data_IF_461972345228
#
_entry.id   IF_461972345228
#
_cell.length_a   1.000
_cell.length_b   1.000
_cell.length_c   1.000
_cell.angle_alpha   90.00
_cell.angle_beta   90.00
_cell.angle_gamma   90.00
#
_symmetry.space_group_name_H-M   'P 1'
#
loop_
_entity.id
_entity.type
_entity.pdbx_description
1 polymer ?
#
# COMPACT_ATOMS: atom_id res chain seq x y z
N UNK A 1 24.00 8.78 6.39
CA UNK A 1 23.18 8.90 5.39
C UNK A 1 21.80 7.95 5.15
N UNK A 2 22.05 6.85 5.72
CA UNK A 2 21.01 6.00 5.29
C UNK A 2 19.87 5.89 5.81
N UNK A 3 20.26 6.11 7.46
CA UNK A 3 19.30 6.56 8.41
C UNK A 3 18.51 7.91 8.20
N UNK A 4 18.88 8.87 7.50
CA UNK A 4 18.54 10.04 6.44
C UNK A 4 17.66 9.64 5.30
N UNK A 5 18.09 9.08 4.33
CA UNK A 5 16.84 8.28 2.98
C UNK A 5 15.99 7.67 3.37
N UNK A 6 16.30 6.67 4.79
CA UNK A 6 14.94 6.02 5.30
C UNK A 6 14.06 6.75 6.05
N UNK A 7 14.54 7.85 6.91
CA UNK A 7 14.20 9.01 7.14
C UNK A 7 12.66 9.38 6.50
N UNK A 8 13.33 10.08 5.25
CA UNK A 8 12.49 10.89 3.74
C UNK A 8 11.34 9.51 3.35
N UNK A 9 12.26 8.57 3.31
CA UNK A 9 10.96 7.18 2.70
C UNK A 9 9.79 7.13 3.45
N UNK A 10 10.17 7.07 5.27
CA UNK A 10 9.20 6.52 6.21
C UNK A 10 8.05 7.66 5.99
N UNK A 11 8.76 9.20 6.50
CA UNK A 11 7.62 9.73 6.71
C UNK A 11 6.86 10.24 5.02
N UNK A 12 7.71 10.17 3.51
CA UNK A 12 6.66 10.31 2.56
C UNK A 12 5.86 9.00 2.42
N UNK A 13 5.49 7.61 2.89
CA UNK A 13 4.76 6.16 2.48
C UNK A 13 3.92 6.44 3.53
N UNK A 14 4.72 6.51 4.81
CA UNK A 14 3.49 6.11 6.02
C UNK A 14 3.04 7.68 6.31
N UNK A 15 3.62 8.71 6.36
CA UNK A 15 3.04 10.37 6.76
C UNK A 15 2.21 10.32 5.15
N UNK A 16 2.87 11.00 4.31
CA UNK A 16 2.25 11.94 3.23
C UNK A 16 1.43 11.19 2.58
N UNK A 17 1.54 9.93 1.52
CA UNK A 17 0.74 9.19 0.89
C UNK A 17 -0.61 8.85 1.72
N UNK A 18 -0.19 7.76 2.86
CA UNK A 18 -1.07 6.94 3.87
C UNK A 18 -2.23 7.91 3.72
N UNK A 19 -2.00 9.03 4.72
CA UNK A 19 -3.15 9.70 5.04
C UNK A 19 -3.56 11.25 4.22
N UNK A 20 -2.36 10.86 2.94
CA UNK A 20 -3.76 11.92 1.83
C UNK A 20 -4.81 10.40 1.45
N UNK A 21 -4.22 9.56 0.79
CA UNK A 21 -5.16 8.26 0.62
C UNK A 21 -6.21 7.84 1.29
N UNK A 22 -5.46 7.71 2.59
CA UNK A 22 -7.29 7.50 3.79
C UNK A 22 -7.55 8.53 4.12
N UNK A 23 -7.15 10.30 4.25
CA UNK A 23 -7.70 11.09 4.15
C UNK A 23 -9.40 11.46 2.84
N UNK A 24 -8.81 11.49 1.98
CA UNK A 24 -9.51 11.85 0.76
C UNK A 24 -10.79 10.52 0.59
N UNK A 25 -10.38 9.13 0.87
CA UNK A 25 -11.64 8.07 0.86
C UNK A 25 -12.53 8.25 1.89
N UNK A 26 -12.11 9.23 3.29
CA UNK A 26 -13.03 9.28 4.32
C UNK A 26 -13.79 10.44 4.23
N UNK A 27 -13.30 10.95 3.31
CA UNK A 27 -14.53 12.47 2.64
C UNK A 27 -14.76 11.62 1.84
N UNK A 28 -14.64 10.87 0.62
CA UNK A 28 -15.49 10.40 -0.26
C UNK A 28 -16.45 9.50 0.87
N UNK A 29 -16.29 8.83 1.48
CA UNK A 29 -17.70 8.01 2.64
C UNK A 29 -18.19 9.26 2.97
N UNK A 30 -18.08 10.22 3.65
CA UNK A 30 -18.43 11.28 3.99
C UNK A 30 -20.01 12.22 3.24
N UNK A 31 -19.47 12.01 2.18
CA UNK A 31 -19.81 12.44 0.59
C UNK A 31 -20.92 11.79 0.62
N UNK A 32 -20.85 10.28 0.67
CA UNK A 32 -21.78 9.54 0.54
C UNK A 32 -22.70 9.11 1.84
N UNK A 33 -22.33 9.78 2.68
CA UNK A 33 -23.43 9.92 3.97
C UNK A 33 -22.70 8.50 4.85
N UNK A 34 -21.96 8.21 4.88
CA UNK A 34 -21.30 6.86 5.55
C UNK A 34 -20.68 7.66 6.51
N UNK A 35 -20.66 7.42 7.62
CA UNK A 35 -19.83 7.80 9.23
C UNK A 35 -19.29 6.99 9.49
N UNK A 36 -18.15 6.96 9.74
CA UNK A 36 -17.02 5.93 10.39
C UNK A 36 -17.22 6.62 12.10
N UNK A 37 -17.33 5.87 12.65
CA UNK A 37 -17.50 5.89 14.34
C UNK A 37 -16.18 6.10 14.72
N UNK A 38 -15.44 7.16 15.39
CA UNK A 38 -14.31 7.50 16.59
C UNK A 38 -13.20 7.64 15.31
N UNK A 39 -13.21 8.15 14.08
CA UNK A 39 -12.19 8.63 12.40
C UNK A 39 -11.45 9.54 13.64
N UNK A 40 -11.53 10.29 14.44
CA UNK A 40 -10.47 11.00 15.22
C UNK A 40 -9.51 10.26 16.05
N UNK A 41 -10.31 9.51 16.81
CA UNK A 41 -9.48 8.24 18.07
C UNK A 41 -8.48 7.38 16.47
N UNK A 42 -8.64 7.42 15.38
CA UNK A 42 -8.11 6.54 14.11
C UNK A 42 -6.81 7.24 13.47
N UNK A 43 -7.62 8.39 13.36
CA UNK A 43 -6.22 9.60 12.86
C UNK A 43 -5.05 9.71 14.22
N UNK A 44 -5.30 10.09 15.61
CA UNK A 44 -4.81 10.09 15.99
C UNK A 44 -3.90 8.96 16.50
N UNK A 45 -4.56 8.00 16.35
CA UNK A 45 -3.47 6.19 16.77
C UNK A 45 -2.62 6.29 15.57
N UNK A 46 -2.65 6.26 14.37
CA UNK A 46 -2.10 5.94 13.06
C UNK A 46 -0.73 7.67 13.49
N UNK A 47 -0.96 8.88 14.06
CA UNK A 47 -0.45 9.72 13.39
C UNK A 47 0.58 10.07 14.29
N UNK A 48 0.06 9.62 16.01
CA UNK A 48 1.18 9.59 17.14
C UNK A 48 2.17 8.02 16.67
N UNK A 49 1.89 7.45 16.52
CA UNK A 49 2.44 5.93 16.13
C UNK A 49 3.29 6.38 14.81
N UNK A 50 2.54 7.17 14.27
CA UNK A 50 3.89 7.16 12.80
C UNK A 50 5.23 7.71 12.89
N UNK A 51 5.62 8.50 13.71
CA UNK A 51 6.96 8.86 14.80
C UNK A 51 7.63 7.67 14.75
N UNK A 52 7.42 7.41 15.92
CA UNK A 52 8.27 6.24 16.35
C UNK A 52 8.51 4.86 15.31
N UNK A 53 7.39 4.77 14.89
CA UNK A 53 7.49 3.78 13.28
C UNK A 53 8.44 3.80 12.46
N UNK A 54 8.78 5.11 12.79
CA UNK A 54 10.28 5.31 11.97
C UNK A 54 11.53 4.32 12.04
N UNK A 55 11.12 4.21 13.45
CA UNK A 55 12.04 3.28 13.79
C UNK A 55 12.61 1.45 13.51
N UNK A 56 11.22 1.41 12.75
CA UNK A 56 11.31 -0.24 12.19
C UNK A 56 12.25 0.00 11.01
N UNK A 57 11.85 1.32 10.10
CA UNK A 57 13.23 1.24 9.27
C UNK A 57 14.86 1.26 9.65
N UNK A 58 15.03 1.65 11.06
CA UNK A 58 16.24 1.68 11.91
C UNK A 58 16.71 0.94 12.53
N UNK A 59 16.37 -0.72 12.52
CA UNK A 59 15.96 -1.74 13.93
C UNK A 59 17.68 -2.07 13.45
N UNK A 60 18.46 -1.87 12.16
CA UNK A 60 19.87 -2.39 11.88
C UNK A 60 20.75 -1.68 12.96
N UNK A 61 20.32 -0.59 13.17
CA UNK A 61 21.54 0.32 13.91
C UNK A 61 21.70 -0.37 15.89
N UNK A 62 20.67 -1.18 15.88
CA UNK A 62 20.29 -2.31 17.39
C UNK A 62 20.03 -1.04 18.13
N UNK A 63 18.87 -0.53 18.17
CA UNK A 63 18.87 1.08 19.05
C UNK A 63 18.43 0.32 20.60
N UNK A 64 18.41 1.01 21.85
CA UNK A 64 18.28 0.62 23.32
C UNK A 64 16.82 -0.04 23.40
N UNK A 65 17.04 -0.90 24.24
CA UNK A 65 15.47 -1.55 24.78
C UNK A 65 14.44 -1.10 24.81
N UNK A 66 14.45 0.24 25.24
CA UNK A 66 13.29 1.43 25.68
C UNK A 66 12.91 1.75 24.53
N UNK A 67 13.56 1.84 23.72
CA UNK A 67 13.69 2.96 22.00
C UNK A 67 12.84 1.70 21.50
N UNK A 68 13.06 0.59 21.36
CA UNK A 68 12.40 -1.08 20.60
C UNK A 68 11.75 -1.28 21.03
N UNK A 69 10.80 -1.20 22.27
CA UNK A 69 9.72 -1.15 23.42
C UNK A 69 8.77 -0.62 22.78
N UNK A 70 9.02 1.41 22.59
CA UNK A 70 8.23 1.94 21.72
C UNK A 70 8.11 1.43 20.50
N UNK A 71 8.53 1.02 19.60
CA UNK A 71 8.83 1.10 18.07
C UNK A 71 7.53 -0.50 17.90
N UNK A 72 7.93 -0.76 18.82
CA UNK A 72 7.34 -2.39 18.87
C UNK A 72 5.62 -1.99 19.44
N UNK A 73 5.80 -1.32 20.30
CA UNK A 73 4.39 -0.58 20.79
C UNK A 73 3.35 0.67 19.56
N UNK A 74 4.18 1.44 18.83
CA UNK A 74 3.94 2.14 17.62
C UNK A 74 3.70 1.02 16.19
N UNK A 75 4.07 -0.30 16.24
CA UNK A 75 3.76 -1.17 15.35
C UNK A 75 2.40 -1.73 15.52
N UNK A 76 2.03 -2.04 16.72
CA UNK A 76 1.06 -2.66 17.55
C UNK A 76 -0.18 -2.05 17.12
N UNK A 77 0.21 -0.55 17.29
CA UNK A 77 -1.10 0.66 17.61
C UNK A 77 -1.21 0.54 15.97
N UNK A 78 -0.44 0.56 15.08
CA UNK A 78 -1.08 0.87 13.28
C UNK A 78 -1.47 -0.51 12.92
N UNK A 79 -1.36 -1.30 13.57
CA UNK A 79 -2.29 -2.71 13.37
C UNK A 79 -3.49 -2.76 13.94
N UNK A 80 -3.73 -2.39 15.13
CA UNK A 80 -5.05 -2.74 15.70
C UNK A 80 -5.76 -1.37 15.15
N UNK A 81 -5.25 0.10 15.16
CA UNK A 81 -5.85 1.10 13.56
C UNK A 81 -6.70 0.35 12.63
N UNK A 82 -5.73 -0.18 11.74
CA UNK A 82 -6.01 -0.89 10.92
C UNK A 82 -7.45 -1.78 10.87
N UNK A 83 -6.82 -2.65 11.87
CA UNK A 83 -8.53 -3.73 12.24
C UNK A 83 -9.27 -2.73 12.62
N UNK A 84 -9.38 -2.04 13.27
CA UNK A 84 -10.35 -0.90 14.20
C UNK A 84 -11.24 -0.23 12.70
N UNK A 85 -10.31 0.04 11.76
CA UNK A 85 -10.75 1.14 10.35
C UNK A 85 -11.55 -0.08 9.63
N UNK A 86 -11.25 -1.23 9.25
CA UNK A 86 -11.62 -2.45 9.07
C UNK A 86 -13.06 -2.53 9.36
N UNK A 87 -13.49 -2.82 11.25
CA UNK A 87 -14.16 -3.19 11.48
C UNK A 87 -15.28 -2.05 11.44
N UNK A 88 -15.01 -0.81 11.61
CA UNK A 88 -16.04 0.30 11.74
C UNK A 88 -16.31 0.29 10.03
N UNK A 89 -15.65 -0.01 8.41
CA UNK A 89 -15.85 0.42 7.51
C UNK A 89 -17.16 -1.24 7.42
N UNK A 90 -16.89 -2.25 7.81
CA UNK A 90 -18.04 -3.33 7.53
C UNK A 90 -19.14 -2.84 8.21
N UNK A 91 -19.14 -2.82 9.63
CA UNK A 91 -20.02 -2.22 10.72
C UNK A 91 -21.40 -0.96 10.14
N UNK A 92 -20.26 -0.13 9.12
CA UNK A 92 -21.39 0.67 8.90
C UNK A 92 -22.04 0.89 7.01
N UNK A 93 -21.98 -1.02 7.31
CA UNK A 93 -22.62 -0.70 5.98
C UNK A 93 -22.12 -0.47 4.61
N UNK A 94 -20.98 0.24 4.63
CA UNK A 94 -20.50 1.28 3.30
C UNK A 94 -20.75 0.37 1.99
N UNK A 95 -20.31 -1.11 1.91
CA UNK A 95 -20.32 -1.68 0.78
C UNK A 95 -21.57 -1.84 -0.03
N UNK A 96 -22.59 -2.20 0.74
CA UNK A 96 -24.59 -1.78 0.47
C UNK A 96 -24.27 -0.54 -0.02
N UNK A 97 -23.85 0.38 1.03
CA UNK A 97 -24.39 2.02 0.99
C UNK A 97 -23.73 2.22 -0.96
N UNK A 98 -22.39 2.37 -0.75
CA UNK A 98 -22.26 2.51 -1.85
C UNK A 98 -22.00 2.17 -3.44
N UNK A 99 -22.95 0.49 -3.42
CA UNK A 99 -23.27 0.24 -4.73
C UNK A 99 -22.59 -0.37 -5.96
N UNK A 100 -21.10 -0.50 -5.43
CA UNK A 100 -20.20 -0.69 -6.56
C UNK A 100 -20.64 -1.53 -7.10
N UNK A 101 -20.28 -1.23 -8.57
CA UNK A 101 -19.83 -2.66 -9.17
C UNK A 101 -19.26 -3.71 -8.97
N UNK A 102 -18.77 -4.85 -9.69
CA UNK A 102 -17.95 -5.77 -9.47
C UNK A 102 -16.49 -5.25 -9.82
N UNK A 103 -16.20 -4.16 -10.40
CA UNK A 103 -15.03 -3.93 -10.37
C UNK A 103 -14.69 -2.91 -9.93
N UNK A 104 -15.36 -2.11 -9.11
CA UNK A 104 -15.28 -1.19 -7.89
C UNK A 104 -14.85 -2.36 -6.89
N UNK A 105 -15.54 -3.32 -6.84
CA UNK A 105 -15.33 -3.68 -5.11
C UNK A 105 -14.15 -4.55 -5.52
N UNK A 106 -13.51 -5.12 -6.61
CA UNK A 106 -12.48 -5.73 -6.74
C UNK A 106 -11.31 -4.29 -6.69
N UNK A 107 -11.35 -3.73 -7.16
CA UNK A 107 -10.33 -2.59 -6.47
C UNK A 107 -10.23 -2.19 -5.38
N UNK A 108 -11.24 -1.87 -4.37
CA UNK A 108 -11.41 -1.23 -2.84
C UNK A 108 -10.29 -3.41 -2.40
N UNK A 109 -11.11 -4.14 -2.38
CA UNK A 109 -10.68 -4.86 -2.07
C UNK A 109 -9.00 -5.39 -2.00
N UNK A 110 -8.19 -5.34 -3.26
CA UNK A 110 -7.12 -5.39 -3.84
C UNK A 110 -6.10 -4.40 -3.06
N UNK A 111 -6.94 -2.90 -2.76
CA UNK A 111 -6.28 -1.85 -2.00
C UNK A 111 -6.11 -2.42 -0.50
N UNK A 112 -7.43 -2.78 -0.39
CA UNK A 112 -7.78 -3.18 1.01
C UNK A 112 -6.65 -4.11 1.52
N UNK A 113 -6.17 -5.36 0.97
CA UNK A 113 -4.91 -6.33 1.13
C UNK A 113 -3.88 -5.66 0.96
N UNK A 114 -3.56 -4.94 -0.23
CA UNK A 114 -2.32 -4.46 -0.09
C UNK A 114 -1.98 -3.68 0.87
N UNK A 115 -2.91 -2.89 1.64
CA UNK A 115 -2.97 -1.96 2.70
C UNK A 115 -2.55 -2.96 4.24
N UNK A 116 -3.34 -3.96 4.35
CA UNK A 116 -2.89 -5.10 5.00
C UNK A 116 -2.00 -5.83 5.09
N UNK A 117 -1.75 -6.32 4.35
CA UNK A 117 0.01 -6.88 3.83
C UNK A 117 1.17 -6.01 4.25
N UNK A 118 1.03 -4.59 3.89
CA UNK A 118 1.44 -3.58 4.38
C UNK A 118 1.99 -3.57 5.58
N UNK A 119 0.94 -3.34 6.52
CA UNK A 119 0.53 -2.85 8.23
C UNK A 119 1.30 -4.71 8.82
N UNK A 120 0.75 -5.37 8.26
CA UNK A 120 1.34 -6.53 8.78
C UNK A 120 2.58 -6.91 8.16
N UNK A 121 3.29 -6.61 7.43
CA UNK A 121 4.59 -6.63 7.15
C UNK A 121 5.80 -5.67 8.09
N UNK A 122 5.69 -4.49 8.66
CA UNK A 122 5.69 -3.47 9.52
C UNK A 122 5.68 -4.32 10.91
N UNK A 123 4.49 -5.02 11.17
CA UNK A 123 4.50 -5.81 12.54
C UNK A 123 5.47 -7.04 12.76
N UNK A 124 5.20 -7.25 11.58
CA UNK A 124 6.18 -8.59 11.34
C UNK A 124 7.47 -8.18 11.64
N UNK A 125 8.25 -7.46 10.81
CA UNK A 125 9.49 -6.77 10.85
C UNK A 125 9.85 -6.22 12.63
N UNK A 126 9.20 -5.70 13.55
CA UNK A 126 9.50 -6.22 14.64
C UNK A 126 10.10 -6.79 15.73
N UNK A 127 9.85 -8.52 15.11
CA UNK A 127 11.20 -9.27 14.91
C UNK A 127 12.24 -9.15 15.01
N UNK A 128 12.86 -9.20 15.57
CA UNK A 128 14.75 -9.31 15.19
C UNK A 128 15.39 -10.04 13.98
N UNK A 129 14.77 -11.24 14.08
CA UNK A 129 15.44 -11.93 12.92
C UNK A 129 14.96 -12.25 11.85
N UNK A 130 13.96 -11.15 11.73
CA UNK A 130 13.17 -11.16 9.92
C UNK A 130 13.31 -9.04 9.97
N UNK A 131 13.65 -8.49 10.80
CA UNK A 131 14.22 -7.21 10.63
C UNK A 131 15.32 -7.36 9.83
N UNK A 132 16.26 -8.35 10.77
CA UNK A 132 17.72 -8.04 10.33
C UNK A 132 17.64 -9.06 8.56
N UNK A 133 17.04 -9.97 8.23
CA UNK A 133 16.49 -10.73 6.97
C UNK A 133 16.16 -9.38 5.88
N UNK A 134 14.74 -9.11 6.51
CA UNK A 134 14.31 -7.71 5.70
C UNK A 134 15.39 -6.21 5.05
N UNK A 135 16.03 -5.80 6.17
CA UNK A 135 17.46 -4.82 5.42
C UNK A 135 18.58 -5.68 5.34
N UNK A 136 19.10 -7.19 5.18
CA UNK A 136 19.93 -7.10 4.94
C UNK A 136 20.10 -7.34 3.62
N UNK A 137 18.75 -7.69 2.90
CA UNK A 137 18.74 -7.96 1.27
C UNK A 137 18.02 -7.04 0.61
N UNK A 138 18.49 -6.35 -0.27
CA UNK A 138 17.73 -5.05 -1.25
C UNK A 138 16.87 -5.70 -1.91
N UNK A 139 16.39 -6.70 -2.50
CA UNK A 139 15.29 -7.20 -3.25
C UNK A 139 14.12 -7.36 -2.06
N UNK A 140 14.00 -7.75 -0.76
CA UNK A 140 13.31 -7.48 -0.15
C UNK A 140 13.04 -5.98 -0.09
N UNK A 141 13.54 -5.02 0.24
CA UNK A 141 12.91 -3.51 0.40
C UNK A 141 12.54 -2.85 -0.66
N UNK A 142 12.77 -3.31 -1.77
CA UNK A 142 12.40 -2.95 -3.10
C UNK A 142 11.09 -3.46 -3.18
N UNK A 143 10.78 -4.90 -2.91
CA UNK A 143 9.40 -5.36 -3.25
C UNK A 143 8.33 -4.81 -2.14
N UNK A 144 8.90 -4.52 -0.86
CA UNK A 144 8.13 -3.57 -0.12
C UNK A 144 7.91 -2.03 -0.35
N UNK A 145 8.84 -1.47 -1.20
CA UNK A 145 8.35 -0.29 -1.54
C UNK A 145 7.48 -0.06 -2.80
N UNK A 146 7.46 -1.25 -3.49
CA UNK A 146 6.41 -1.65 -4.79
C UNK A 146 5.52 -1.86 -4.05
N UNK A 147 5.20 -2.94 -3.16
CA UNK A 147 4.03 -2.96 -2.65
C UNK A 147 3.19 -1.71 -1.86
N UNK A 148 3.79 -0.92 -1.45
CA UNK A 148 3.20 0.65 -0.91
C UNK A 148 3.38 1.73 -2.12
N UNK A 149 4.17 1.72 -3.10
CA UNK A 149 3.89 2.62 -4.07
C UNK A 149 3.22 1.90 -5.56
N UNK A 150 3.09 1.35 -5.54
CA UNK A 150 2.04 0.66 -6.85
C UNK A 150 0.80 -0.13 -6.45
N UNK A 151 0.71 -1.40 -5.34
CA UNK A 151 0.11 -2.17 -5.08
C UNK A 151 -1.04 -1.28 -4.12
N UNK A 152 -0.60 -0.23 -3.32
CA UNK A 152 -1.72 0.20 -2.23
C UNK A 152 -1.75 1.85 -2.94
N UNK A 153 -0.70 2.58 -3.15
CA UNK A 153 -0.67 4.17 -3.28
C UNK A 153 -1.39 4.29 -4.74
N UNK A 154 -0.86 3.65 -5.98
CA UNK A 154 -1.34 3.86 -7.07
C UNK A 154 -2.56 3.15 -7.77
N UNK A 155 -2.58 2.13 -7.33
CA UNK A 155 -4.09 1.25 -7.65
C UNK A 155 -5.19 2.07 -6.48
N UNK A 156 -4.79 2.67 -5.73
CA UNK A 156 -5.64 3.31 -4.90
C UNK A 156 -6.42 4.61 -5.64
N UNK A 157 -4.86 5.06 -6.21
CA UNK A 157 -5.64 6.33 -6.83
C UNK A 157 -6.25 6.70 -8.13
N UNK A 158 -5.95 5.59 -8.97
CA UNK A 158 -6.61 4.73 -9.85
C UNK A 158 -8.35 4.73 -9.39
N UNK A 159 -8.68 3.67 -8.70
CA UNK A 159 -9.70 3.61 -8.01
C UNK A 159 -10.54 4.68 -7.50
N UNK A 160 -9.85 5.89 -6.52
CA UNK A 160 -10.59 6.46 -6.52
C UNK A 160 -11.16 7.72 -7.80
N UNK A 161 -10.55 7.12 -8.91
CA UNK A 161 -10.73 8.15 -9.84
C UNK A 161 -12.06 7.74 -10.59
N UNK A 162 -12.13 6.21 -10.26
CA UNK A 162 -13.14 5.43 -10.78
C UNK A 162 -14.52 5.36 -9.88
N UNK A 163 -14.55 5.75 -8.74
CA UNK A 163 -14.73 6.07 -7.54
C UNK A 163 -15.87 6.88 -7.85
N UNK A 164 -15.40 8.31 -7.84
CA UNK A 164 -15.79 9.56 -8.23
C UNK A 164 -16.34 9.82 -9.86
N UNK A 165 -16.04 8.29 -10.55
CA UNK A 165 -16.82 8.46 -11.63
C UNK A 165 -15.93 9.87 -12.97
N UNK A 166 -14.73 9.63 -12.58
CA UNK A 166 -13.74 10.93 -13.29
C UNK A 166 -13.77 10.15 -14.53
N UNK A 167 -12.79 8.71 -14.43
CA UNK A 167 -12.48 7.97 -15.65
C UNK A 167 -13.59 6.57 -16.02
N UNK A 168 -14.06 6.90 -17.41
CA UNK A 168 -15.29 6.04 -17.78
C UNK A 168 -15.05 4.84 -17.80
N UNK A 169 -16.14 4.00 -17.52
CA UNK A 169 -16.31 2.05 -17.69
C UNK A 169 -16.24 2.12 -19.07
N UNK A 170 -14.95 2.12 -20.30
CA UNK A 170 -15.31 1.56 -21.46
C UNK A 170 -14.49 0.31 -21.63
N UNK A 171 -14.34 -0.60 -22.24
CA UNK A 171 -13.96 -2.03 -22.40
C UNK A 171 -12.74 -1.82 -22.33
N UNK A 172 -12.37 -0.52 -23.22
CA UNK A 172 -10.86 -0.18 -23.40
C UNK A 172 -9.79 0.20 -21.67
N UNK A 173 -10.79 0.70 -20.93
CA UNK A 173 -10.12 1.49 -19.71
C UNK A 173 -10.39 0.00 -18.74
N UNK A 174 -11.52 -0.81 -18.51
CA UNK A 174 -11.30 -1.67 -17.66
C UNK A 174 -10.41 -2.96 -18.56
N UNK A 175 -9.94 -3.15 -19.87
CA UNK A 175 -8.55 -3.95 -19.82
C UNK A 175 -7.62 -3.69 -19.53
N UNK A 176 -7.31 -2.13 -19.30
CA UNK A 176 -6.24 -1.11 -19.44
C UNK A 176 -5.99 -1.54 -17.56
N UNK A 177 -7.01 -1.60 -16.62
CA UNK A 177 -6.79 -2.22 -15.39
C UNK A 177 -6.32 -3.44 -15.22
N UNK A 178 -6.79 -4.29 -16.09
CA UNK A 178 -7.04 -5.80 -15.48
C UNK A 178 -5.26 -6.00 -15.91
N UNK A 179 -4.81 -5.07 -16.99
CA UNK A 179 -3.48 -5.21 -17.53
C UNK A 179 -2.47 -4.49 -16.37
N UNK A 180 -2.84 -3.43 -15.96
CA UNK A 180 -2.24 -2.83 -15.07
C UNK A 180 -2.00 -3.43 -13.53
N UNK A 181 -2.98 -4.30 -13.10
CA UNK A 181 -2.81 -4.73 -11.93
C UNK A 181 -2.33 -6.11 -11.62
N UNK A 182 -2.34 -6.87 -13.34
CA UNK A 182 -1.59 -7.79 -13.39
C UNK A 182 -0.36 -8.14 -13.33
N UNK A 183 0.23 -6.86 -14.05
CA UNK A 183 1.32 -6.29 -13.73
C UNK A 183 2.14 -5.94 -12.93
N UNK A 184 1.26 -5.12 -11.85
CA UNK A 184 1.52 -5.38 -10.30
C UNK A 184 1.67 -6.52 -9.74
N UNK A 185 1.11 -7.24 -9.87
CA UNK A 185 0.96 -8.85 -9.32
C UNK A 185 2.28 -9.19 -9.60
N UNK A 186 2.49 -9.99 -10.92
CA UNK A 186 3.79 -10.40 -11.49
C UNK A 186 4.86 -9.31 -10.95
N UNK A 187 5.03 -8.09 -10.76
CA UNK A 187 6.48 -7.38 -10.68
C UNK A 187 6.37 -7.81 -8.91
N UNK A 188 5.63 -7.72 -8.38
CA UNK A 188 5.33 -8.36 -6.61
C UNK A 188 5.79 -9.53 -6.43
N UNK A 189 5.44 -10.47 -7.78
CA UNK A 189 5.95 -12.40 -7.45
C UNK A 189 7.20 -12.22 -7.66
N UNK A 190 8.28 -11.50 -9.09
CA UNK A 190 8.91 -11.77 -8.99
C UNK A 190 9.78 -11.24 -8.14
N UNK A 191 9.64 -10.20 -7.46
CA UNK A 191 10.24 -9.36 -6.59
C UNK A 191 10.63 -10.33 -5.04
N UNK A 192 9.19 -10.99 -5.04
CA UNK A 192 9.11 -11.76 -3.85
C UNK A 192 10.04 -13.20 -4.10
N UNK A 193 10.20 -13.74 -5.08
CA UNK A 193 10.53 -14.94 -5.61
C UNK A 193 12.60 -14.57 -5.48
N UNK A 194 12.97 -13.21 -6.25
CA UNK A 194 14.11 -12.65 -5.93
C UNK A 194 14.40 -12.57 -4.64
N UNK A 195 13.12 -12.48 -3.66
CA UNK A 195 13.78 -11.78 -1.63
C UNK A 195 14.15 -13.32 -1.67
N UNK A 196 13.36 -14.23 -1.37
CA UNK A 196 13.48 -15.89 -1.04
C UNK A 196 14.73 -15.92 -1.46
N UNK A 197 14.95 -15.88 -2.98
CA UNK A 197 16.27 -16.69 -3.24
C UNK A 197 17.06 -15.96 -2.77
N UNK A 198 17.53 -14.36 -1.98
CA UNK A 198 18.38 -13.79 -1.54
C UNK A 198 19.07 -14.44 -0.38
N UNK A 199 17.94 -15.43 0.49
CA UNK A 199 18.16 -15.65 1.69
C UNK A 199 18.92 -16.81 1.44
N UNK A 200 18.85 -17.58 0.27
CA UNK A 200 19.34 -18.68 -0.08
C UNK A 200 21.22 -18.44 -1.00
N UNK A 201 21.61 -17.17 -0.92
CA UNK A 201 22.70 -16.50 -1.95
C UNK A 201 22.82 -16.88 -3.43
N UNK A 202 21.51 -16.98 -3.95
CA UNK A 202 21.43 -17.98 -5.31
C UNK A 202 20.87 -16.28 -6.15
N UNK A 203 21.23 -16.53 -7.27
CA UNK A 203 21.10 -15.16 -8.14
C UNK A 203 20.09 -15.82 -9.27
N UNK A 204 19.03 -15.02 -9.40
CA UNK A 204 18.36 -15.88 -10.66
C UNK A 204 18.34 -14.74 -11.92
N UNK A 205 18.85 -15.73 -12.55
CA UNK A 205 19.42 -15.26 -13.94
C UNK A 205 18.23 -14.42 -14.65
N UNK A 206 18.56 -13.22 -15.54
CA UNK A 206 17.26 -12.58 -16.33
C UNK A 206 16.35 -11.63 -15.21
N UNK A 207 16.65 -11.32 -14.35
CA UNK A 207 15.24 -10.88 -13.34
C UNK A 207 15.29 -9.53 -13.56
N UNK A 208 16.16 -8.67 -14.06
CA UNK A 208 16.32 -7.24 -14.52
C UNK A 208 15.24 -6.90 -15.81
N UNK A 209 15.57 -8.13 -16.56
CA UNK A 209 15.23 -8.41 -18.07
C UNK A 209 13.72 -8.23 -17.89
N UNK A 210 13.44 -9.14 -16.37
CA UNK A 210 12.07 -10.08 -16.71
C UNK A 210 11.23 -9.13 -16.06
N UNK A 211 12.04 -7.97 -14.57
CA UNK A 211 11.45 -6.88 -14.30
C UNK A 211 10.91 -5.51 -15.11
N UNK A 212 11.78 -5.32 -16.22
CA UNK A 212 11.73 -4.47 -16.85
C UNK A 212 10.32 -5.11 -18.23
N UNK A 213 10.38 -5.91 -18.40
CA UNK A 213 9.36 -5.87 -19.04
C UNK A 213 7.91 -6.52 -18.58
N UNK A 214 8.04 -6.51 -17.36
CA UNK A 214 6.99 -5.99 -16.53
C UNK A 214 6.48 -5.03 -16.70
N UNK A 215 7.50 -4.47 -15.87
CA UNK A 215 7.43 -2.37 -16.03
C UNK A 215 6.66 -1.89 -16.95
N UNK A 216 7.01 -2.62 -18.67
CA UNK A 216 6.60 -2.16 -19.90
C UNK A 216 4.71 -2.46 -19.87
N UNK A 217 4.71 -3.54 -19.24
CA UNK A 217 3.02 -4.38 -19.70
C UNK A 217 2.25 -3.36 -18.28
N UNK A 218 2.88 -2.77 -17.09
CA UNK A 218 2.36 -1.79 -16.14
C UNK A 218 2.17 -0.97 -16.80
N UNK A 219 2.97 0.07 -17.63
CA UNK A 219 2.93 0.98 -18.10
C UNK A 219 2.15 1.09 -19.46
N UNK A 220 1.74 -0.19 -20.38
CA UNK A 220 1.12 -0.27 -21.55
C UNK A 220 -0.39 -0.54 -20.44
N UNK A 221 -0.65 -0.87 -19.45
CA UNK A 221 -2.34 -0.53 -18.40
C UNK A 221 -2.61 0.81 -17.92
N UNK A 222 -1.62 1.48 -18.60
CA UNK A 222 -1.60 3.15 -17.89
C UNK A 222 -1.66 3.53 -19.28
N UNK A 223 -1.46 3.71 -19.77
CA UNK A 223 -1.71 4.12 -21.56
C UNK A 223 -3.41 4.03 -21.87
N UNK A 224 -3.69 2.48 -21.55
CA UNK A 224 -4.79 2.44 -21.99
C UNK A 224 -5.81 2.72 -20.78
N UNK A 225 -5.75 3.23 -19.80
CA UNK A 225 -6.54 3.51 -18.86
C UNK A 225 -6.77 5.16 -19.30
N UNK A 226 -5.76 5.60 -19.83
CA UNK A 226 -6.05 7.17 -19.84
C UNK A 226 -6.24 7.79 -21.13
N UNK A 227 -5.89 6.79 -22.08
CA UNK A 227 -6.61 6.85 -23.83
C UNK A 227 -8.18 6.72 -23.73
N UNK A 228 -8.43 5.49 -23.22
CA UNK A 228 -10.05 5.50 -22.96
C UNK A 228 -11.00 6.87 -21.90
N UNK A 229 -10.77 6.85 -21.19
CA UNK A 229 -11.05 8.15 -20.21
C UNK A 229 -10.66 9.52 -20.74
N UNK A 230 -11.18 10.33 -21.89
CA UNK A 230 -11.75 11.80 -21.56
C UNK A 230 -12.53 11.74 -20.59
N UNK A 231 -12.32 12.81 -19.64
CA UNK A 231 -13.07 13.35 -18.79
C UNK A 231 -14.16 13.58 -19.12
N UNK A 232 -15.23 13.94 -18.81
CA UNK A 232 -16.91 14.61 -19.06
C UNK A 232 -16.59 15.96 -19.23
N UNK A 233 -16.69 16.08 -20.74
CA UNK A 233 -16.31 17.46 -20.77
C UNK A 233 -18.23 17.55 -19.63
N UNK A 234 -18.02 18.79 -19.17
CA UNK A 234 -19.06 19.32 -17.85
C UNK A 234 -19.95 20.56 -19.39
#
# INVERSE_FOLDING_TARGET
YLASVYWYLHFQYNGWFFFSCVGIFINYLKEKNIILNNENILFWIFFISCIPAYGLSVLWMNPPTWIYAIIVVAAIAQFYGLINFIYQFVLSKAIKILRFNTLKKILLLFVSISLFIKIGLQLISTVPAISKLAFGFRPIVIAYLHLVLLAFTSVFLISYLYFKELIRFTKLSIGGIIIFISGILLNELVLAIQGIASLGYTVIPFVNEILFSIALIIFWGLILINTSGSLKEE
#
